data_IF_343934863970
#
_entry.id   IF_343934863970
#
_cell.length_a   1.000
_cell.length_b   1.000
_cell.length_c   1.000
_cell.angle_alpha   90.00
_cell.angle_beta   90.00
_cell.angle_gamma   90.00
#
_symmetry.space_group_name_H-M   'P 1'
#
loop_
_entity.id
_entity.type
_entity.pdbx_description
1 polymer ?
#
# COMPACT_ATOMS: atom_id res chain seq x y z
N UNK A 1 9.29 -7.39 7.07
CA UNK A 1 8.09 -7.60 6.60
C UNK A 1 8.23 -7.41 4.76
N UNK A 2 8.38 -8.24 3.92
CA UNK A 2 7.53 -7.50 2.52
C UNK A 2 6.20 -7.10 2.52
N UNK A 3 6.49 -6.07 1.60
CA UNK A 3 5.06 -5.53 1.03
C UNK A 3 4.28 -5.70 0.29
N UNK A 4 2.73 -5.64 0.55
CA UNK A 4 2.05 -6.91 -0.44
C UNK A 4 1.84 -5.18 -1.16
N UNK A 5 1.16 -5.53 -2.83
CA UNK A 5 0.52 -5.38 -3.50
C UNK A 5 -0.38 -3.88 -3.15
N UNK A 6 -0.93 -3.94 -2.14
CA UNK A 6 -2.41 -2.80 -1.70
C UNK A 6 -1.14 -2.13 -0.98
N UNK A 7 -0.17 -2.81 -0.27
CA UNK A 7 0.56 -1.61 0.74
C UNK A 7 1.28 -1.01 -0.60
N UNK A 8 2.04 -1.24 -1.09
CA UNK A 8 3.16 -0.94 -2.23
C UNK A 8 2.02 0.16 -2.82
N UNK A 9 1.08 0.14 -3.37
CA UNK A 9 0.17 0.80 -4.44
C UNK A 9 -0.51 1.77 -3.16
N UNK A 10 -1.14 2.09 -1.67
CA UNK A 10 -1.09 2.80 -0.78
C UNK A 10 0.08 3.72 -0.83
N UNK A 11 1.68 3.19 -0.77
CA UNK A 11 2.54 4.17 -0.58
C UNK A 11 2.41 5.51 -1.65
N UNK A 12 2.63 4.53 -2.97
CA UNK A 12 2.38 5.25 -4.19
C UNK A 12 1.48 6.85 -4.37
N UNK A 13 0.35 5.81 -3.54
CA UNK A 13 -0.92 7.14 -3.93
C UNK A 13 -1.29 7.93 -2.73
N UNK A 14 -0.59 7.76 -1.70
CA UNK A 14 -0.50 8.14 -0.25
C UNK A 14 -0.16 9.88 -0.88
N UNK A 15 0.26 10.84 -1.53
CA UNK A 15 0.38 11.99 -1.61
C UNK A 15 -0.85 12.50 -2.22
N UNK A 16 -1.55 11.74 -3.33
CA UNK A 16 -2.36 11.62 -3.90
C UNK A 16 -3.85 12.20 -3.13
N UNK A 17 -3.84 10.97 -2.17
CA UNK A 17 -4.96 11.10 -1.79
C UNK A 17 -5.00 12.42 -0.73
N UNK A 18 -3.88 12.78 -0.05
CA UNK A 18 -3.46 13.49 1.00
C UNK A 18 -4.20 14.64 0.31
N UNK A 19 -3.44 14.95 -1.37
CA UNK A 19 -3.81 16.08 -1.75
C UNK A 19 -5.75 16.38 -2.03
N UNK A 20 -6.09 15.14 -2.28
CA UNK A 20 -7.12 15.16 -2.34
C UNK A 20 -8.22 15.15 -1.44
N UNK A 21 -7.86 14.83 0.05
CA UNK A 21 -8.56 15.43 0.86
C UNK A 21 -8.10 16.67 1.52
N UNK A 22 -7.05 17.41 1.24
CA UNK A 22 -6.66 18.92 1.20
C UNK A 22 -7.16 19.56 1.24
N UNK A 23 -7.54 19.50 -0.76
CA UNK A 23 -8.41 19.97 -1.84
C UNK A 23 -9.95 20.37 -1.36
N UNK A 24 -10.42 19.14 -0.43
CA UNK A 24 -11.89 19.14 -0.27
C UNK A 24 -11.85 19.33 1.17
N UNK A 25 -10.95 20.19 1.97
CA UNK A 25 -10.97 20.79 3.29
C UNK A 25 -11.23 19.65 4.36
N UNK A 26 -11.11 18.73 4.06
CA UNK A 26 -11.64 17.56 4.90
C UNK A 26 -10.65 17.31 6.25
N UNK A 27 -11.07 17.90 7.28
CA UNK A 27 -10.63 17.55 8.82
C UNK A 27 -10.22 15.94 8.72
N UNK A 28 -10.19 14.87 8.09
CA UNK A 28 -9.98 13.70 8.33
C UNK A 28 -8.77 13.21 8.06
N UNK A 29 -8.12 14.37 7.01
CA UNK A 29 -6.85 13.88 6.28
C UNK A 29 -5.56 13.54 7.30
N UNK A 30 -5.66 13.29 8.75
CA UNK A 30 -5.08 13.38 9.21
C UNK A 30 -5.10 11.96 10.11
N UNK A 31 -6.24 11.05 9.67
CA UNK A 31 -6.89 10.04 10.15
C UNK A 31 -6.45 8.66 9.25
N UNK A 32 -5.49 8.16 9.69
CA UNK A 32 -4.34 7.09 8.96
C UNK A 32 -5.88 6.06 8.51
N UNK A 33 -6.80 5.79 8.79
CA UNK A 33 -8.36 4.88 9.10
C UNK A 33 -8.83 5.04 7.45
N UNK A 34 -8.76 6.70 7.69
CA UNK A 34 -9.92 7.67 6.62
C UNK A 34 -9.01 7.51 5.24
N UNK A 35 -7.30 7.57 5.19
CA UNK A 35 -6.32 7.47 4.14
C UNK A 35 -6.71 5.55 3.76
N UNK A 36 -6.86 4.66 4.61
CA UNK A 36 -6.85 3.44 4.40
C UNK A 36 -7.99 3.26 3.32
N UNK A 37 -9.06 4.49 3.65
CA UNK A 37 -10.71 3.73 3.66
C UNK A 37 -10.80 4.13 1.72
N UNK A 38 -9.88 5.13 1.83
CA UNK A 38 -9.70 5.88 0.35
C UNK A 38 -9.00 5.20 -0.51
N UNK A 39 -7.80 4.80 0.11
CA UNK A 39 -6.77 3.74 -1.15
C UNK A 39 -7.39 2.66 -1.26
N UNK A 40 -8.03 1.79 -0.56
CA UNK A 40 -9.49 0.91 -0.44
C UNK A 40 -10.38 0.72 -1.58
N UNK A 41 -11.10 1.38 -1.52
CA UNK A 41 -11.78 1.85 -2.69
C UNK A 41 -11.73 2.49 -3.77
N UNK A 42 -10.25 3.07 -4.04
CA UNK A 42 -9.22 3.47 -5.32
C UNK A 42 -8.86 2.09 -5.97
N UNK A 43 -8.31 1.41 -5.37
CA UNK A 43 -7.68 -0.34 -5.95
C UNK A 43 -8.96 -0.99 -5.85
N UNK A 44 -10.09 -0.85 -5.73
CA UNK A 44 -11.04 -1.59 -6.14
C UNK A 44 -11.20 -1.17 -7.94
N UNK A 45 -11.31 -0.03 -8.02
CA UNK A 45 -11.80 0.51 -8.82
C UNK A 45 -10.45 0.80 -10.12
N UNK A 46 -9.39 0.52 -9.82
CA UNK A 46 -8.16 0.24 -10.35
C UNK A 46 -8.28 -1.10 -11.14
N UNK A 47 -7.73 -0.90 -12.79
CA UNK A 47 -7.74 -1.65 -13.78
C UNK A 47 -6.92 -2.84 -13.13
N UNK A 48 -7.33 -3.89 -14.07
CA UNK A 48 -6.88 -5.67 -13.22
C UNK A 48 -5.25 -5.30 -13.96
N UNK A 49 -4.78 -5.02 -14.91
CA UNK A 49 -3.50 -4.87 -15.44
C UNK A 49 -2.46 -3.68 -14.22
N UNK A 50 -3.34 -2.69 -13.41
CA UNK A 50 -2.54 -2.16 -12.47
C UNK A 50 -2.66 -2.87 -11.65
N UNK A 51 -3.63 -3.63 -11.05
CA UNK A 51 -3.50 -4.50 -10.30
C UNK A 51 -2.02 -5.68 -10.01
N UNK A 52 -2.32 -6.19 -11.12
CA UNK A 52 -1.09 -7.29 -11.75
C UNK A 52 0.40 -6.55 -11.62
N UNK A 53 0.25 -5.82 -12.30
CA UNK A 53 1.52 -4.80 -11.91
C UNK A 53 1.98 -4.67 -10.61
N UNK A 54 1.17 -4.64 -9.44
CA UNK A 54 1.73 -3.82 -8.31
C UNK A 54 1.65 -5.44 -8.08
N UNK A 55 1.07 -6.04 -7.81
CA UNK A 55 1.11 -8.02 -7.80
C UNK A 55 2.85 -7.90 -8.03
N UNK A 56 3.38 -7.91 -9.41
CA UNK A 56 4.67 -8.33 -9.92
C UNK A 56 5.70 -7.69 -9.07
N UNK A 57 5.28 -6.19 -8.60
CA UNK A 57 6.38 -5.89 -7.66
C UNK A 57 6.43 -6.19 -6.47
N UNK A 58 5.65 -6.73 -5.97
CA UNK A 58 5.58 -7.08 -4.49
C UNK A 58 5.97 -8.16 -4.54
N UNK A 59 5.81 -9.11 -5.51
CA UNK A 59 6.77 -10.80 -5.21
C UNK A 59 8.51 -9.94 -5.75
N UNK A 60 8.36 -9.37 -6.29
CA UNK A 60 9.90 -8.60 -6.71
C UNK A 60 10.51 -8.10 -5.02
N UNK A 61 9.53 -7.03 -4.60
CA UNK A 61 9.81 -7.00 -3.37
C UNK A 61 10.49 -8.23 -1.97
N UNK A 62 9.41 -9.19 -2.47
CA UNK A 62 9.45 -10.52 -1.28
C UNK A 62 10.33 -11.38 -1.75
N UNK A 63 10.74 -11.70 -2.69
CA UNK A 63 11.76 -11.95 -3.49
C UNK A 63 13.40 -11.34 -2.93
N UNK A 64 13.60 -10.34 -3.07
CA UNK A 64 14.69 -9.53 -2.60
C UNK A 64 14.99 -9.47 -1.05
N UNK A 65 13.43 -9.59 -0.34
CA UNK A 65 13.27 -9.70 1.12
C UNK A 65 14.06 -11.15 1.28
N UNK A 66 13.71 -12.32 0.79
CA UNK A 66 14.03 -13.61 1.09
C UNK A 66 15.39 -13.58 0.44
N UNK A 67 15.75 -12.95 0.10
CA UNK A 67 17.60 -12.95 -0.32
C UNK A 67 18.53 -11.86 0.27
N UNK A 68 17.68 -10.95 0.80
CA UNK A 68 18.83 -10.24 1.33
C UNK A 68 18.61 -10.66 3.05
N UNK A 69 17.24 -11.19 3.65
CA UNK A 69 17.42 -11.62 5.03
C UNK A 69 17.14 -13.06 5.51
N UNK A 70 18.32 -14.01 4.52
CA UNK A 70 18.13 -15.39 4.61
C UNK A 70 17.60 -15.92 6.16
N UNK A 71 16.56 -16.48 6.51
CA UNK A 71 16.71 -16.22 7.95
C UNK A 71 15.21 -16.04 8.17
N UNK A 72 14.74 -14.79 7.93
CA UNK A 72 13.63 -13.67 8.48
C UNK A 72 12.84 -14.50 8.83
N UNK A 73 11.92 -14.74 9.76
CA UNK A 73 10.38 -15.16 10.41
C UNK A 73 9.91 -14.01 11.16
N UNK A 74 8.63 -14.27 10.51
CA UNK A 74 7.60 -13.15 10.92
C UNK A 74 7.24 -13.86 12.49
N UNK A 75 7.22 -12.86 13.37
CA UNK A 75 7.15 -13.59 14.78
C UNK A 75 6.05 -11.92 15.14
N UNK A 76 5.23 -12.00 15.07
CA UNK A 76 4.03 -11.14 15.90
C UNK A 76 3.97 -11.08 17.34
N UNK A 77 4.28 -10.39 17.48
CA UNK A 77 4.45 -9.89 19.61
C UNK A 77 2.96 -9.86 19.49
N UNK A 78 2.60 -11.04 20.13
CA UNK A 78 1.08 -11.11 21.31
C UNK A 78 1.17 -9.55 22.14
#
# INVERSE_FOLDING_TARGET
RPVNAFMLYRMCYMPRIEEFCRRRADRSRKNNAHISSIAGASWRQEPQDLRDRFAAWAEQDKEGHRRAFPGWKYCPRQ
#
